data_IF_370114032823
#
_entry.id   IF_370114032823
#
_cell.length_a   1.000
_cell.length_b   1.000
_cell.length_c   1.000
_cell.angle_alpha   90.00
_cell.angle_beta   90.00
_cell.angle_gamma   90.00
#
_symmetry.space_group_name_H-M   'P 1'
#
loop_
_entity.id
_entity.type
_entity.pdbx_description
1 polymer ?
#
# COMPACT_ATOMS: atom_id res chain seq x y z
N UNK A 1 8.12 -13.57 4.62
CA UNK A 1 7.37 -13.79 3.59
C UNK A 1 7.98 -13.73 2.28
N UNK A 2 8.81 -13.88 1.84
CA UNK A 2 9.55 -13.92 -0.05
C UNK A 2 8.58 -14.58 -0.26
N UNK A 3 7.59 -14.26 -1.39
CA UNK A 3 6.73 -14.96 -2.18
C UNK A 3 6.66 -14.11 -3.88
N UNK A 4 6.77 -14.72 -4.91
CA UNK A 4 6.16 -14.33 -5.81
C UNK A 4 4.63 -13.36 -6.20
N UNK A 5 3.78 -14.00 -5.34
CA UNK A 5 2.81 -12.93 -5.20
C UNK A 5 2.74 -11.31 -4.76
N UNK A 6 4.02 -11.27 -3.71
CA UNK A 6 4.13 -10.11 -2.85
C UNK A 6 5.16 -9.29 -4.01
N UNK A 7 6.01 -10.04 -4.33
CA UNK A 7 7.00 -9.27 -5.48
C UNK A 7 6.00 -8.80 -6.96
N UNK A 8 5.35 -9.10 -7.37
CA UNK A 8 4.37 -8.68 -8.36
C UNK A 8 3.57 -7.68 -7.67
N UNK A 9 3.22 -8.00 -6.59
CA UNK A 9 2.03 -6.89 -5.82
C UNK A 9 2.46 -5.62 -5.67
N UNK A 10 4.05 -5.58 -5.32
CA UNK A 10 4.71 -4.69 -4.88
C UNK A 10 6.00 -4.04 -6.20
N UNK A 11 4.99 -4.25 -7.13
CA UNK A 11 5.57 -3.52 -8.78
C UNK A 11 5.06 -2.05 -8.71
N UNK A 12 5.72 -1.85 -8.92
CA UNK A 12 4.88 -0.20 -9.10
C UNK A 12 4.00 0.94 -8.69
N UNK A 13 3.74 -0.31 -7.19
CA UNK A 13 2.75 0.67 -5.84
C UNK A 13 2.98 1.60 -5.39
N UNK A 14 4.77 2.54 -5.67
CA UNK A 14 4.91 3.89 -5.50
C UNK A 14 3.89 4.39 -6.52
N UNK A 15 3.71 4.34 -7.15
CA UNK A 15 2.96 5.50 -8.52
C UNK A 15 1.11 5.44 -7.70
N UNK A 16 0.87 4.86 -7.25
CA UNK A 16 -0.29 4.06 -6.83
C UNK A 16 -1.19 5.97 -5.92
N UNK A 17 -2.13 6.06 -6.45
CA UNK A 17 -3.02 7.23 -5.30
C UNK A 17 -3.66 6.14 -4.41
N UNK A 18 -3.65 6.48 -3.08
CA UNK A 18 -4.31 5.28 -2.22
C UNK A 18 -5.59 6.31 -1.29
N UNK A 19 -6.12 5.57 -2.19
CA UNK A 19 -7.99 5.69 -1.90
C UNK A 19 -8.00 5.04 -0.66
N UNK A 20 -8.84 4.99 0.47
CA UNK A 20 -9.40 4.22 1.47
C UNK A 20 -10.06 2.85 1.10
N UNK A 21 -10.47 2.86 -0.34
CA UNK A 21 -11.09 1.90 -0.76
C UNK A 21 -9.90 1.13 -1.24
N UNK A 22 -8.60 1.71 -2.22
CA UNK A 22 -7.22 1.29 -2.38
C UNK A 22 -6.67 0.81 -1.13
N UNK A 23 -6.37 1.35 0.35
CA UNK A 23 -6.68 0.63 1.39
C UNK A 23 -7.02 -0.57 1.88
N UNK A 24 -8.06 -0.65 1.56
CA UNK A 24 -9.33 -1.68 2.09
C UNK A 24 -8.78 -2.91 1.00
N UNK A 25 -8.84 -2.72 0.20
CA UNK A 25 -8.30 -3.57 -0.83
C UNK A 25 -7.10 -4.13 -0.72
N UNK A 26 -6.36 -3.36 -0.55
CA UNK A 26 -4.26 -4.16 -0.25
C UNK A 26 -4.37 -4.91 1.19
N UNK A 27 -5.70 -4.68 2.17
CA UNK A 27 -5.45 -5.74 3.47
C UNK A 27 -6.25 -6.84 2.90
N UNK A 28 -7.37 -6.41 2.76
CA UNK A 28 -8.45 -8.07 2.22
C UNK A 28 -7.24 -8.85 1.23
N UNK A 29 -6.63 -8.49 0.84
CA UNK A 29 -5.87 -9.24 -0.28
C UNK A 29 -4.74 -9.78 0.55
N UNK A 30 -3.97 -9.39 1.50
CA UNK A 30 -2.91 -9.82 2.36
C UNK A 30 -3.78 -10.72 3.38
N UNK A 31 -5.02 -10.74 3.55
CA UNK A 31 -5.52 -11.39 4.40
C UNK A 31 -6.37 -12.85 3.79
N UNK A 32 -5.94 -12.53 2.24
CA UNK A 32 -6.70 -13.93 1.54
C UNK A 32 -5.56 -14.70 1.57
N UNK A 33 -4.52 -14.03 1.40
CA UNK A 33 -3.39 -14.91 1.10
C UNK A 33 -2.73 -15.58 2.00
N UNK A 34 -2.97 -14.73 4.00
CA UNK A 34 -2.37 -15.70 5.01
C UNK A 34 -3.20 -16.51 5.30
N UNK A 35 -4.71 -16.48 5.07
CA UNK A 35 -5.91 -17.57 5.09
C UNK A 35 -5.47 -18.55 4.22
N UNK A 36 -5.05 -18.45 2.60
CA UNK A 36 -4.68 -19.45 2.16
C UNK A 36 -3.32 -20.48 2.45
N UNK A 37 -2.31 -19.28 3.10
CA UNK A 37 -1.18 -19.90 3.94
C UNK A 37 -1.53 -21.00 4.76
N UNK A 38 -1.98 -20.21 5.41
CA UNK A 38 -2.49 -21.38 6.70
C UNK A 38 -3.76 -22.47 6.86
N UNK A 39 -4.22 -22.65 5.51
CA UNK A 39 -5.18 -23.47 5.42
C UNK A 39 -6.88 -22.91 5.63
N UNK A 40 -6.39 -21.49 6.24
CA UNK A 40 -7.68 -21.41 6.94
C UNK A 40 -9.25 -20.97 6.14
N UNK A 41 -10.05 -21.53 6.11
CA UNK A 41 -11.58 -21.04 5.00
C UNK A 41 -12.18 -20.65 6.37
N UNK A 42 -13.71 -20.23 5.49
CA UNK A 42 -14.82 -19.33 6.52
C UNK A 42 -15.38 -19.91 7.06
N UNK A 43 -15.33 -20.92 7.31
CA UNK A 43 -15.94 -22.05 8.20
C UNK A 43 -15.48 -22.31 9.44
N UNK A 44 -14.17 -21.66 9.43
CA UNK A 44 -13.19 -21.77 11.05
C UNK A 44 -13.56 -21.05 11.90
N UNK A 45 -14.40 -19.77 11.46
CA UNK A 45 -15.15 -18.46 12.20
C UNK A 45 -13.80 -17.58 12.99
N UNK A 46 -12.24 -17.59 12.22
CA UNK A 46 -11.10 -17.33 12.97
C UNK A 46 -11.19 -15.37 12.20
N UNK A 47 -11.02 -14.88 13.21
CA UNK A 47 -10.74 -13.23 13.37
C UNK A 47 -9.62 -13.15 12.78
N UNK A 48 -8.93 -11.76 12.00
CA UNK A 48 -8.34 -11.44 11.32
C UNK A 48 -7.27 -11.34 12.22
N UNK A 49 -7.40 -11.03 13.75
CA UNK A 49 -6.20 -10.86 14.26
C UNK A 49 -5.45 -11.95 14.75
N UNK A 50 -6.42 -13.42 14.50
CA UNK A 50 -5.86 -14.38 15.16
C UNK A 50 -4.75 -14.98 13.61
N UNK A 51 -5.67 -14.78 12.97
CA UNK A 51 -4.84 -14.66 11.77
C UNK A 51 -3.86 -14.60 11.09
N UNK A 52 -3.29 -13.05 11.65
CA UNK A 52 -1.81 -12.57 11.89
C UNK A 52 -1.31 -13.33 13.05
N UNK A 53 -1.85 -13.17 13.88
CA UNK A 53 -0.97 -14.27 15.59
C UNK A 53 -0.71 -15.52 15.00
N UNK A 54 -1.20 -16.48 14.07
CA UNK A 54 -0.89 -17.82 13.34
C UNK A 54 0.36 -17.52 12.48
N UNK A 55 0.16 -16.43 11.91
CA UNK A 55 1.11 -16.56 10.65
C UNK A 55 2.18 -16.32 11.23
N UNK A 56 2.54 -14.69 12.20
CA UNK A 56 3.64 -14.24 12.91
C UNK A 56 4.34 -15.88 13.85
N UNK A 57 3.29 -16.27 14.45
CA UNK A 57 3.93 -17.99 14.79
C UNK A 57 4.75 -19.10 13.76
N UNK A 58 3.77 -19.20 12.58
CA UNK A 58 4.14 -20.01 11.65
C UNK A 58 5.28 -19.47 10.98
N UNK A 59 5.61 -18.03 10.31
CA UNK A 59 6.87 -17.52 9.41
C UNK A 59 7.46 -16.45 10.35
N UNK A 60 7.45 -16.01 11.50
CA UNK A 60 7.89 -14.94 12.39
C UNK A 60 7.38 -13.93 11.97
N UNK A 61 7.74 -12.44 12.29
CA UNK A 61 7.40 -11.46 11.93
C UNK A 61 7.21 -11.02 10.63
N UNK A 62 6.10 -10.01 10.62
CA UNK A 62 6.34 -9.42 9.31
C UNK A 62 5.86 -7.96 8.95
N UNK A 63 6.17 -7.24 8.05
CA UNK A 63 5.55 -6.23 7.79
C UNK A 63 4.38 -6.52 7.04
N UNK A 64 2.97 -5.28 7.82
CA UNK A 64 1.65 -5.28 6.90
C UNK A 64 2.15 -5.16 5.63
N UNK A 65 1.30 -5.60 4.58
CA UNK A 65 2.02 -5.13 3.09
C UNK A 65 1.13 -3.58 2.39
N UNK A 66 0.31 -3.01 3.42
CA UNK A 66 0.08 -1.85 3.47
C UNK A 66 1.26 -0.82 3.81
N UNK A 67 2.05 -1.15 4.96
CA UNK A 67 2.81 -0.50 6.08
C UNK A 67 4.32 -0.22 4.79
N UNK A 68 4.62 -1.67 4.01
CA UNK A 68 5.21 -1.78 2.71
C UNK A 68 5.35 -0.75 1.79
N UNK A 69 3.60 -0.99 1.34
CA UNK A 69 3.78 0.33 0.31
C UNK A 69 3.47 1.44 0.44
N UNK A 70 3.32 2.24 1.68
CA UNK A 70 3.31 3.61 2.35
C UNK A 70 4.58 3.82 2.38
N UNK A 71 5.33 2.99 2.97
CA UNK A 71 7.04 3.06 3.38
C UNK A 71 7.79 3.06 1.87
N UNK A 72 7.17 2.41 0.77
CA UNK A 72 8.15 2.55 -1.01
C UNK A 72 7.79 3.76 -1.57
N UNK A 73 6.65 4.25 -1.19
CA UNK A 73 5.83 5.33 -1.75
C UNK A 73 6.56 6.42 -1.33
N UNK A 74 6.85 6.70 0.51
CA UNK A 74 7.48 8.19 0.64
C UNK A 74 8.97 7.69 0.37
N UNK A 75 9.69 6.54 0.47
CA UNK A 75 11.30 6.13 -0.34
C UNK A 75 11.32 7.24 -1.22
N UNK A 76 10.26 6.81 -2.54
CA UNK A 76 10.07 7.02 -3.85
C UNK A 76 10.04 8.35 -3.76
N UNK A 77 9.46 9.70 -2.91
CA UNK A 77 9.36 10.98 -3.11
C UNK A 77 10.55 11.01 -2.57
N UNK A 78 11.03 10.56 -1.41
CA UNK A 78 12.58 11.63 -0.64
C UNK A 78 13.32 11.24 -1.76
N UNK A 79 13.46 10.05 -2.49
CA UNK A 79 14.40 9.73 -3.93
C UNK A 79 14.29 11.02 -5.03
N UNK A 80 12.90 11.60 -5.23
CA UNK A 80 12.39 12.30 -6.37
C UNK A 80 12.73 13.67 -5.57
N UNK A 81 12.77 14.07 -4.51
CA UNK A 81 12.72 15.42 -3.89
C UNK A 81 14.43 16.14 -4.27
N UNK A 82 15.35 14.53 -3.86
CA UNK A 82 16.38 15.00 -3.48
C UNK A 82 17.39 14.89 -5.08
N UNK A 83 16.63 14.24 -6.13
CA UNK A 83 17.08 14.40 -7.40
C UNK A 83 16.82 15.73 -8.04
N UNK A 84 17.37 15.15 -9.41
CA UNK A 84 17.29 16.53 -10.41
C UNK A 84 16.87 15.85 -12.08
N UNK A 85 16.07 16.86 -12.46
CA UNK A 85 15.45 15.98 -13.79
C UNK A 85 13.42 16.07 -13.38
N UNK A 86 13.03 15.76 -14.62
CA UNK A 86 11.67 15.65 -15.13
C UNK A 86 10.07 15.26 -14.14
N UNK A 87 10.98 14.18 -13.08
CA UNK A 87 10.21 13.75 -12.20
C UNK A 87 9.68 14.77 -11.09
N UNK A 88 10.89 15.38 -10.48
CA UNK A 88 10.64 15.98 -9.21
C UNK A 88 9.72 17.52 -9.70
N UNK A 89 10.12 17.80 -11.38
CA UNK A 89 9.41 19.23 -12.23
C UNK A 89 7.89 18.64 -11.89
N UNK A 90 7.55 17.27 -12.37
CA UNK A 90 6.24 17.18 -12.60
C UNK A 90 5.36 17.19 -11.28
N UNK A 91 6.52 16.18 -10.13
CA UNK A 91 5.71 16.21 -8.70
C UNK A 91 5.41 17.87 -8.20
N UNK A 92 6.19 18.22 -8.53
CA UNK A 92 6.37 20.27 -7.77
C UNK A 92 5.45 21.12 -8.89
N UNK A 93 5.43 20.63 -9.97
CA UNK A 93 4.14 21.64 -10.77
C UNK A 93 2.93 21.77 -10.62
N UNK A 94 2.44 22.92 -9.78
CA UNK A 94 1.41 22.89 -10.00
C UNK A 94 0.63 23.32 -11.01
N UNK A 95 -0.09 22.14 -11.61
CA UNK A 95 -1.30 22.48 -12.80
C UNK A 95 -2.28 23.65 -12.60
N UNK A 96 -2.05 24.77 -13.28
CA UNK A 96 -3.03 26.31 -14.03
C UNK A 96 -4.30 25.36 -13.41
N UNK A 97 -5.05 25.96 -12.26
CA UNK A 97 -6.65 25.81 -12.35
C UNK A 97 -7.12 25.66 -11.41
N UNK A 98 -8.58 26.09 -11.08
CA UNK A 98 -9.34 25.82 -9.88
C UNK A 98 -9.89 24.23 -9.89
N UNK A 99 -9.67 23.61 -9.10
CA UNK A 99 -10.36 22.02 -8.50
C UNK A 99 -12.01 22.69 -8.95
N UNK A 100 -12.76 21.18 -8.86
CA UNK A 100 -14.22 21.35 -9.04
C UNK A 100 -14.44 21.42 -7.37
N UNK A 101 -15.73 22.06 -6.80
CA UNK A 101 -16.19 22.41 -5.68
C UNK A 101 -17.11 21.09 -5.63
N UNK A 102 -16.92 20.51 -4.20
CA UNK A 102 -17.88 19.26 -3.39
C UNK A 102 -16.38 17.97 -3.33
N UNK A 103 -16.84 16.80 -3.89
CA UNK A 103 -16.24 15.65 -2.91
C UNK A 103 -14.84 15.47 -4.24
N UNK A 104 -14.02 15.97 -3.96
CA UNK A 104 -12.28 16.19 -5.02
C UNK A 104 -12.00 14.71 -4.54
N UNK A 105 -11.37 14.30 -5.80
CA UNK A 105 -10.12 13.33 -5.64
C UNK A 105 -9.47 13.41 -5.03
N UNK A 106 -8.87 12.26 -4.11
CA UNK A 106 -7.54 12.39 -3.40
C UNK A 106 -6.62 12.17 -4.79
N UNK A 107 -5.56 12.87 -4.85
CA UNK A 107 -4.30 13.37 -5.32
C UNK A 107 -3.35 12.33 -4.41
N UNK A 108 -1.84 11.88 -5.51
CA UNK A 108 -0.78 10.88 -4.90
C UNK A 108 -0.14 11.71 -3.65
N UNK A 109 0.01 13.34 -3.44
CA UNK A 109 0.47 14.10 -2.96
C UNK A 109 -0.04 14.24 -1.82
N UNK A 110 -1.48 13.80 -1.75
CA UNK A 110 -2.52 13.56 -0.61
C UNK A 110 -2.01 12.65 0.08
N UNK A 111 -0.86 11.79 -0.09
CA UNK A 111 -0.91 10.49 0.56
C UNK A 111 0.82 10.64 1.23
N UNK A 112 1.36 11.69 0.99
CA UNK A 112 2.81 12.11 1.79
C UNK A 112 2.43 12.20 3.34
N UNK A 113 2.52 11.88 4.16
CA UNK A 113 2.64 12.64 5.62
C UNK A 113 3.39 13.39 5.42
N UNK A 114 3.33 14.95 6.21
CA UNK A 114 3.68 15.46 6.49
C UNK A 114 4.81 15.37 7.93
#
# INVERSE_FOLDING_TARGET
MRSLVMSIFLYACESWTLTADTERRIQAMEMRCLRKLLGITYRDHISNEEVRNRTRQAIGPHEDLLTTVKRRKLKWYGHITRSSGLAKTILQVTVQGGRRRGRQKKRWEDNIPE
#
